data_IF_832030610944
#
_entry.id   IF_832030610944
#
_cell.length_a   1.000
_cell.length_b   1.000
_cell.length_c   1.000
_cell.angle_alpha   90.00
_cell.angle_beta   90.00
_cell.angle_gamma   90.00
#
_symmetry.space_group_name_H-M   'P 1'
#
loop_
_entity.id
_entity.type
_entity.pdbx_description
1 polymer ?
#
# COMPACT_ATOMS: atom_id res chain seq x y z
N UNK A 1 -12.50 -23.64 1.10
CA UNK A 1 -12.65 -22.06 0.38
C UNK A 1 -11.44 -22.28 -0.63
N UNK A 2 -12.94 -21.64 -1.66
CA UNK A 2 -11.24 -21.99 -3.24
C UNK A 2 -10.09 -20.77 -3.42
N UNK A 3 -9.25 -21.26 -3.69
CA UNK A 3 -8.29 -20.20 -3.67
C UNK A 3 -8.46 -19.00 -5.10
N UNK A 4 -8.19 -17.64 -4.78
CA UNK A 4 -8.94 -16.98 -5.46
C UNK A 4 -8.04 -16.81 -7.20
N UNK A 5 -8.23 -16.67 -8.08
CA UNK A 5 -7.51 -17.02 -9.56
C UNK A 5 -7.32 -15.68 -9.90
N UNK A 6 -5.89 -14.94 -9.18
CA UNK A 6 -5.34 -13.87 -9.51
C UNK A 6 -5.66 -13.34 -10.74
N UNK A 7 -5.33 -13.95 -11.89
CA UNK A 7 -4.79 -14.25 -13.22
C UNK A 7 -6.45 -13.22 -13.64
N UNK A 8 -7.30 -14.03 -14.02
CA UNK A 8 -8.60 -13.63 -14.21
C UNK A 8 -8.97 -12.69 -13.31
N UNK A 9 -8.83 -12.55 -12.24
CA UNK A 9 -8.75 -10.76 -11.50
C UNK A 9 -8.81 -9.99 -12.04
N UNK A 10 -7.33 -9.96 -11.98
CA UNK A 10 -6.29 -9.26 -12.78
C UNK A 10 -7.45 -8.27 -13.78
N UNK A 11 -7.15 -9.43 -15.10
CA UNK A 11 -7.87 -9.15 -16.49
C UNK A 11 -9.15 -8.57 -15.83
N UNK A 12 -10.16 -9.25 -14.99
CA UNK A 12 -11.48 -8.50 -14.82
C UNK A 12 -11.29 -7.02 -14.14
N UNK A 13 -10.74 -6.28 -13.90
CA UNK A 13 -9.65 -5.68 -13.15
C UNK A 13 -9.30 -4.02 -13.93
N UNK A 14 -8.31 -4.82 -14.58
CA UNK A 14 -8.07 -3.70 -15.94
C UNK A 14 -9.26 -3.43 -17.48
N UNK A 15 -9.92 -4.41 -17.41
CA UNK A 15 -11.41 -4.20 -18.55
C UNK A 15 -12.35 -3.13 -17.66
N UNK A 16 -12.73 -3.79 -16.26
CA UNK A 16 -13.88 -2.70 -15.64
C UNK A 16 -12.82 -1.42 -14.98
N UNK A 17 -12.01 -1.08 -14.67
CA UNK A 17 -10.60 0.07 -14.50
C UNK A 17 -11.26 0.49 -13.28
N UNK A 18 -11.53 -0.74 -12.35
CA UNK A 18 -12.22 -0.65 -11.06
C UNK A 18 -12.05 -2.05 -10.62
N UNK A 19 -12.29 -2.28 -8.97
CA UNK A 19 -12.33 -3.68 -8.45
C UNK A 19 -13.44 -4.09 -8.42
N UNK A 20 -13.50 -5.56 -8.50
CA UNK A 20 -14.62 -6.12 -8.23
C UNK A 20 -15.00 -5.97 -6.79
N UNK A 21 -16.71 -6.54 -6.06
CA UNK A 21 -16.51 -6.20 -5.09
C UNK A 21 -17.17 -7.53 -4.40
N UNK A 22 -17.00 -8.24 -3.50
CA UNK A 22 -16.11 -7.48 -2.18
C UNK A 22 -14.55 -8.13 -2.24
N UNK A 23 -13.52 -7.33 -2.28
CA UNK A 23 -12.52 -7.57 -2.07
C UNK A 23 -11.74 -7.86 -0.96
N UNK A 24 -10.84 -8.47 0.22
CA UNK A 24 -10.65 -8.27 1.09
C UNK A 24 -9.35 -7.68 1.32
N UNK A 25 -9.02 -6.87 2.13
CA UNK A 25 -7.65 -6.19 2.46
C UNK A 25 -6.43 -7.14 2.01
N UNK A 26 -6.09 -8.32 2.62
CA UNK A 26 -5.21 -9.31 2.10
C UNK A 26 -5.11 -9.52 0.57
N UNK A 27 -6.32 -10.02 0.03
CA UNK A 27 -6.29 -9.91 -1.49
C UNK A 27 -5.81 -8.55 -2.46
N UNK A 28 -6.32 -7.52 -1.87
CA UNK A 28 -5.47 -6.68 -2.26
C UNK A 28 -4.18 -6.34 -2.14
N UNK A 29 -3.77 -6.62 -0.94
CA UNK A 29 -2.10 -6.71 -0.78
C UNK A 29 -1.49 -7.93 -1.77
N UNK A 30 -2.50 -8.84 -1.97
CA UNK A 30 -1.43 -10.01 -2.62
C UNK A 30 -1.51 -9.61 -4.33
N UNK A 31 -2.64 -8.88 -4.69
CA UNK A 31 -2.36 -8.17 -6.32
C UNK A 31 -1.49 -7.40 -6.29
N UNK A 32 -1.70 -6.28 -5.73
CA UNK A 32 -0.65 -5.00 -5.46
C UNK A 32 0.96 -6.04 -6.14
N UNK A 33 1.36 -6.62 -4.77
CA UNK A 33 2.85 -7.63 -5.13
C UNK A 33 2.57 -8.29 -6.15
N UNK A 34 1.99 -9.11 -6.69
CA UNK A 34 2.16 -9.43 -8.04
C UNK A 34 2.51 -8.77 -9.23
N UNK A 35 1.40 -7.72 -9.11
CA UNK A 35 1.53 -6.16 -10.03
C UNK A 35 3.27 -5.60 -10.03
N UNK A 36 3.40 -5.51 -8.83
CA UNK A 36 5.01 -5.19 -8.62
C UNK A 36 5.86 -6.10 -8.95
N UNK A 37 6.04 -7.32 -8.89
CA UNK A 37 6.77 -8.35 -9.26
C UNK A 37 6.86 -8.12 -11.21
N UNK A 38 5.25 -8.51 -11.33
CA UNK A 38 5.72 -8.32 -13.06
C UNK A 38 6.50 -7.20 -13.78
N UNK A 39 6.16 -5.92 -12.55
CA UNK A 39 6.40 -4.39 -13.65
C UNK A 39 7.67 -4.79 -13.23
N UNK A 40 8.42 -5.39 -12.49
CA UNK A 40 10.07 -5.37 -12.11
C UNK A 40 10.30 -4.22 -11.68
N UNK A 41 9.62 -3.58 -10.94
CA UNK A 41 9.73 -2.63 -9.54
C UNK A 41 10.95 -2.39 -8.55
N UNK A 42 11.69 -1.95 -7.77
CA UNK A 42 12.17 -1.92 -6.73
C UNK A 42 11.04 -1.50 -5.72
N UNK A 43 10.76 -2.41 -4.89
CA UNK A 43 9.82 -2.55 -3.57
C UNK A 43 9.60 -3.55 -2.80
N UNK A 44 9.46 -3.03 -2.08
CA UNK A 44 9.42 -4.65 -0.84
C UNK A 44 8.36 -3.72 0.44
N UNK A 45 7.55 -5.45 1.11
CA UNK A 45 6.54 -4.89 2.19
C UNK A 45 7.18 -3.97 3.36
N UNK A 46 6.77 -3.36 4.06
CA UNK A 46 7.00 -3.02 5.44
C UNK A 46 6.86 -4.06 6.55
N UNK A 47 7.67 -4.16 7.33
CA UNK A 47 7.58 -5.07 8.70
C UNK A 47 6.57 -5.14 9.39
N UNK A 48 5.86 -3.77 9.09
CA UNK A 48 4.89 -3.06 10.16
C UNK A 48 3.24 -4.03 9.05
N UNK A 49 3.63 -4.05 8.18
CA UNK A 49 2.09 -4.80 7.25
C UNK A 49 1.97 -5.76 7.68
N UNK A 50 3.22 -6.56 8.39
CA UNK A 50 3.12 -8.26 8.38
C UNK A 50 2.16 -7.52 10.46
N UNK A 51 1.05 -7.87 10.35
CA UNK A 51 0.16 -8.25 11.15
C UNK A 51 0.74 -9.60 12.50
N UNK A 52 1.04 -8.77 13.27
CA UNK A 52 1.41 -9.81 15.15
C UNK A 52 0.00 -10.62 15.17
N UNK A 53 0.54 -11.96 15.72
CA UNK A 53 -0.35 -12.67 15.61
C UNK A 53 -0.42 -12.95 17.05
N UNK A 54 0.30 -12.43 18.03
CA UNK A 54 0.51 -12.84 19.39
C UNK A 54 1.41 -11.46 19.84
N UNK A 55 1.10 -11.39 21.38
CA UNK A 55 1.90 -10.76 22.14
C UNK A 55 3.75 -10.35 22.34
N UNK A 56 3.79 -11.64 21.99
CA UNK A 56 5.30 -12.15 21.37
C UNK A 56 5.96 -11.30 20.62
N UNK A 57 5.24 -11.15 19.72
CA UNK A 57 5.25 -10.96 17.89
C UNK A 57 5.40 -9.25 18.24
N UNK A 58 4.44 -8.80 18.90
CA UNK A 58 4.11 -7.63 19.24
C UNK A 58 5.64 -6.73 19.65
N UNK A 59 5.63 -7.44 20.88
CA UNK A 59 7.06 -7.14 21.78
C UNK A 59 8.44 -7.53 21.40
N UNK A 60 8.62 -8.29 20.35
CA UNK A 60 10.14 -8.68 19.05
C UNK A 60 9.67 -7.27 18.24
N UNK A 61 9.01 -7.19 17.36
CA UNK A 61 8.76 -5.86 16.76
C UNK A 61 9.14 -4.77 17.43
N UNK A 62 8.39 -4.13 18.46
CA UNK A 62 8.69 -2.96 19.18
C UNK A 62 10.35 -3.35 19.72
N UNK A 63 11.37 -4.44 19.89
CA UNK A 63 12.46 -4.38 20.62
C UNK A 63 13.26 -3.93 18.89
N UNK A 64 12.95 -4.52 17.54
CA UNK A 64 13.30 -4.25 16.57
C UNK A 64 13.44 -2.57 16.10
N UNK A 65 12.49 -2.00 16.40
CA UNK A 65 12.37 -0.40 16.20
C UNK A 65 11.22 -0.26 15.37
N UNK A 66 10.31 -1.62 15.07
CA UNK A 66 9.19 -1.44 13.93
C UNK A 66 8.10 -0.24 15.07
N UNK A 67 7.75 0.93 14.17
CA UNK A 67 6.98 1.49 14.97
C UNK A 67 5.74 1.51 14.33
N UNK A 68 4.43 1.52 14.88
CA UNK A 68 2.89 1.45 14.70
C UNK A 68 2.43 1.96 13.10
N UNK A 69 1.68 2.06 12.16
CA UNK A 69 1.27 3.38 11.23
C UNK A 69 2.15 3.05 10.62
N UNK A 70 3.24 2.35 10.00
CA UNK A 70 4.14 2.36 9.23
C UNK A 70 3.29 1.89 7.63
N UNK A 71 3.49 2.47 6.78
CA UNK A 71 2.47 2.67 5.22
C UNK A 71 3.01 0.49 5.02
N UNK A 72 2.18 -0.01 4.41
CA UNK A 72 2.09 -1.69 3.90
C UNK A 72 3.44 -1.66 2.93
N UNK A 73 3.85 -0.75 1.77
CA UNK A 73 4.22 -0.82 0.95
C UNK A 73 5.67 0.07 0.62
N UNK A 74 7.08 0.03 0.12
CA UNK A 74 7.32 0.71 -0.15
C UNK A 74 7.87 0.50 -1.29
N UNK A 75 8.07 1.85 -1.98
CA UNK A 75 8.30 1.41 -3.88
C UNK A 75 9.74 2.63 -4.09
N UNK A 76 10.84 1.91 -3.92
CA UNK A 76 12.14 2.37 -4.32
C UNK A 76 12.70 2.70 -5.41
N UNK A 77 11.73 3.78 -6.10
CA UNK A 77 11.80 4.27 -7.58
C UNK A 77 11.70 5.61 -7.25
N UNK A 78 12.81 6.29 -8.13
CA UNK A 78 12.93 8.03 -7.55
C UNK A 78 11.98 8.36 -8.95
N UNK A 79 11.26 9.30 -8.50
CA UNK A 79 10.06 10.19 -9.38
C UNK A 79 9.63 11.32 -8.74
N UNK A 80 9.87 12.00 -9.69
CA UNK A 80 9.68 13.77 -9.47
C UNK A 80 10.71 14.60 -8.80
N UNK A 81 10.35 15.24 -7.70
CA UNK A 81 11.35 15.20 -6.46
C UNK A 81 11.53 14.34 -5.34
N UNK A 82 10.76 12.78 -5.68
CA UNK A 82 11.13 12.10 -4.26
C UNK A 82 11.73 10.98 -5.00
N UNK A 83 12.78 10.20 -3.71
CA UNK A 83 13.34 9.11 -4.24
C UNK A 83 12.80 7.65 -3.91
N UNK A 84 11.36 7.98 -3.53
CA UNK A 84 10.25 6.40 -3.08
C UNK A 84 9.30 7.04 -2.40
N UNK A 85 8.23 5.83 -2.94
CA UNK A 85 6.82 5.84 -2.37
C UNK A 85 6.38 5.22 -1.69
N UNK A 86 5.69 6.34 -0.37
CA UNK A 86 5.13 5.03 0.64
C UNK A 86 3.93 4.46 0.17
N UNK A 87 3.44 3.86 -0.07
CA UNK A 87 1.89 3.94 0.07
C UNK A 87 1.35 2.48 0.98
N UNK A 88 0.20 3.12 1.48
CA UNK A 88 -1.31 2.37 2.54
C UNK A 88 -2.14 1.80 1.80
N UNK A 89 -2.02 0.65 2.11
CA UNK A 89 -2.80 -0.50 1.32
C UNK A 89 -4.09 -0.65 2.03
N UNK A 90 -5.52 0.09 1.14
CA UNK A 90 -6.75 -0.31 1.95
C UNK A 90 -7.79 -0.98 0.90
N UNK A 91 -8.72 -1.66 1.40
CA UNK A 91 -9.78 -2.50 0.71
C UNK A 91 -10.69 -1.27 0.35
N UNK A 92 -10.94 -1.33 -0.37
CA UNK A 92 -12.46 -0.45 -0.52
C UNK A 92 -13.32 0.10 0.82
N UNK A 93 -14.07 1.08 1.12
CA UNK A 93 -14.13 0.85 2.15
C UNK A 93 -13.67 1.28 4.01
N UNK A 94 -12.65 0.87 3.63
CA UNK A 94 -11.17 0.59 4.55
C UNK A 94 -11.18 1.76 5.54
N UNK A 95 -10.74 1.97 6.57
CA UNK A 95 -10.29 3.62 7.20
C UNK A 95 -8.82 3.72 7.66
N UNK A 96 -8.34 4.32 7.72
CA UNK A 96 -6.78 4.74 8.40
C UNK A 96 -7.28 4.43 10.28
N UNK A 97 -6.32 4.32 10.51
CA UNK A 97 -6.16 4.10 12.28
C UNK A 97 -5.42 5.63 12.38
N UNK A 98 -5.84 6.19 13.77
CA UNK A 98 -4.82 7.04 14.33
C UNK A 98 -3.27 6.88 14.02
N UNK A 99 -2.72 5.78 14.16
CA UNK A 99 -1.17 5.50 13.98
C UNK A 99 -0.50 5.95 12.47
N UNK A 100 -1.73 5.22 11.55
CA UNK A 100 -1.55 5.33 10.44
C UNK A 100 -1.56 6.96 9.99
N UNK A 101 -2.85 7.52 10.37
CA UNK A 101 -2.80 9.16 9.75
C UNK A 101 -1.49 10.03 10.58
N UNK A 102 -0.84 9.63 12.00
CA UNK A 102 0.03 10.31 12.58
C UNK A 102 1.37 10.52 11.74
N UNK A 103 1.43 8.95 11.41
CA UNK A 103 2.76 8.59 10.25
C UNK A 103 2.68 9.18 9.13
N UNK A 104 1.58 8.98 8.29
CA UNK A 104 1.59 10.18 7.17
C UNK A 104 1.62 11.44 6.84
N UNK A 105 0.96 11.96 8.40
CA UNK A 105 1.40 13.29 8.98
C UNK A 105 2.75 14.12 8.92
N UNK A 106 3.40 13.03 9.54
CA UNK A 106 4.75 13.51 10.23
C UNK A 106 5.55 13.34 8.69
N UNK A 107 5.26 12.09 7.99
CA UNK A 107 6.16 11.98 6.63
C UNK A 107 5.83 12.93 5.78
N UNK A 108 4.94 13.33 5.31
CA UNK A 108 4.50 13.86 4.84
C UNK A 108 5.23 15.73 4.40
N UNK A 109 5.29 16.02 6.13
CA UNK A 109 6.04 17.03 6.45
C UNK A 109 7.66 16.92 6.19
N UNK A 110 8.31 15.85 6.21
CA UNK A 110 9.37 15.82 5.84
C UNK A 110 9.64 15.90 4.45
N UNK A 111 8.63 16.20 3.86
CA UNK A 111 8.90 16.27 2.50
C UNK A 111 8.65 14.44 1.48
N UNK A 112 8.35 13.52 2.65
CA UNK A 112 8.28 12.49 1.82
C UNK A 112 7.06 12.24 0.89
N UNK A 113 7.22 11.22 -0.08
CA UNK A 113 5.97 11.05 -0.90
C UNK A 113 5.12 10.12 -0.33
N UNK A 114 3.88 10.08 0.43
CA UNK A 114 3.08 9.38 1.52
C UNK A 114 2.02 9.37 0.54
N UNK A 115 1.16 8.04 0.42
CA UNK A 115 -0.27 8.10 -0.15
C UNK A 115 -0.98 6.71 0.41
N UNK A 116 -2.54 6.84 0.13
CA UNK A 116 -3.28 5.66 0.51
C UNK A 116 -4.17 5.29 -0.55
N UNK A 117 -4.20 4.18 -0.23
CA UNK A 117 -5.31 3.31 -1.58
C UNK A 117 -6.40 2.49 -1.31
N UNK A 118 -7.11 3.31 -1.97
CA UNK A 118 -8.50 2.36 -1.54
C UNK A 118 -9.09 0.93 -3.01
N UNK A 119 -8.28 -0.22 -2.42
CA UNK A 119 -8.44 -1.06 -3.48
C UNK A 119 -7.43 -1.32 -4.43
N UNK A 120 -7.44 -2.18 -5.20
CA UNK A 120 -6.72 -2.61 -6.39
C UNK A 120 -6.28 -2.13 -7.24
N UNK A 121 -7.17 -1.41 -7.95
CA UNK A 121 -7.06 -0.30 -8.87
C UNK A 121 -6.40 0.73 -8.89
N UNK A 122 -7.30 1.40 -7.76
CA UNK A 122 -6.68 2.77 -7.23
C UNK A 122 -5.07 2.45 -6.76
N UNK A 123 -4.57 1.44 -6.05
CA UNK A 123 -3.16 1.43 -5.96
C UNK A 123 -2.58 1.34 -7.47
N UNK A 124 -2.77 0.79 -7.94
CA UNK A 124 -1.91 0.35 -10.14
C UNK A 124 -2.28 2.14 -10.03
N UNK A 125 -2.91 2.71 -10.26
CA UNK A 125 -3.26 3.93 -10.57
C UNK A 125 -2.58 5.20 -9.60
N UNK A 126 -1.95 4.64 -8.67
CA UNK A 126 -1.24 6.03 -7.98
C UNK A 126 0.15 5.18 -8.38
N UNK A 127 0.06 4.01 -7.94
CA UNK A 127 1.88 3.48 -8.65
C UNK A 127 2.51 4.37 -9.84
N UNK A 128 1.93 3.98 -10.82
CA UNK A 128 1.46 4.35 -11.59
C UNK A 128 2.05 6.04 -12.46
N UNK A 129 0.79 6.68 -11.47
CA UNK A 129 0.63 8.38 -11.83
C UNK A 129 2.00 8.89 -10.79
N UNK A 130 2.52 8.15 -9.75
CA UNK A 130 3.87 8.41 -9.12
C UNK A 130 5.15 8.35 -9.94
N UNK A 131 5.24 7.01 -10.49
CA UNK A 131 6.46 6.89 -11.58
C UNK A 131 6.77 7.76 -12.83
N UNK A 132 5.07 8.63 -13.26
CA UNK A 132 5.22 9.84 -14.37
C UNK A 132 5.46 11.33 -13.49
N UNK A 133 6.10 10.90 -12.43
CA UNK A 133 6.41 12.21 -11.27
C UNK A 133 4.89 12.70 -11.31
N UNK A 134 3.77 12.95 -11.41
CA UNK A 134 2.67 12.95 -11.10
C UNK A 134 2.31 13.64 -9.43
N UNK A 135 2.05 14.46 -8.81
CA UNK A 135 0.90 14.42 -7.32
C UNK A 135 0.32 13.88 -7.15
N UNK A 136 0.66 13.01 -6.45
CA UNK A 136 -0.35 11.79 -5.52
C UNK A 136 -0.44 11.56 -4.03
N UNK A 137 0.21 12.55 -3.81
CA UNK A 137 0.31 12.70 -2.22
C UNK A 137 -0.98 12.68 -1.51
N UNK A 138 -1.16 12.15 0.07
CA UNK A 138 -2.52 11.85 0.74
C UNK A 138 -2.93 13.10 0.87
N UNK A 139 -3.59 13.50 0.98
CA UNK A 139 -4.08 15.42 1.74
C UNK A 139 -4.58 15.04 2.60
N UNK A 140 -4.84 14.33 3.94
CA UNK A 140 -5.05 14.67 5.23
C UNK A 140 -6.91 13.90 5.43
N UNK A 141 -7.31 13.27 4.00
CA UNK A 141 -8.96 12.82 4.01
C UNK A 141 -8.73 11.52 4.00
N UNK A 142 -9.89 10.89 5.02
CA UNK A 142 -9.89 9.82 5.35
C UNK A 142 -10.74 8.62 4.10
#
# INVERSE_FOLDING_TARGET
MTSVDFDSLLKNIEIEQRDPQPLKESDVQALVFKYLENRDLDSHPSLSGIKAKSWGQIRFMKKQGIKKGHPDLIIEEPAGKYQMLYLELKKIGGKLDEYQIAWLKRHIAKGHACSVSYGYYDAIYKIEKYLQGEPIIWEGKE
#
